data_IF_754356181807
#
_entry.id   IF_754356181807
#
_cell.length_a   1.000
_cell.length_b   1.000
_cell.length_c   1.000
_cell.angle_alpha   90.00
_cell.angle_beta   90.00
_cell.angle_gamma   90.00
#
_symmetry.space_group_name_H-M   'P 1'
#
loop_
_entity.id
_entity.type
_entity.pdbx_description
1 polymer ?
#
# COMPACT_ATOMS: atom_id res chain seq x y z
N UNK A 1 -16.91 -60.08 22.98
CA UNK A 1 -16.14 -60.50 21.45
C UNK A 1 -16.77 -59.21 20.91
N UNK A 2 -15.98 -59.10 20.25
CA UNK A 2 -16.97 -58.54 18.57
C UNK A 2 -16.42 -58.90 17.04
N UNK A 3 -17.37 -58.99 16.11
CA UNK A 3 -17.34 -59.55 14.65
C UNK A 3 -17.62 -58.46 13.61
N UNK A 4 -17.21 -58.03 12.68
CA UNK A 4 -17.71 -57.13 11.64
C UNK A 4 -17.85 -58.10 10.57
N UNK A 5 -19.09 -58.29 9.72
CA UNK A 5 -18.74 -58.74 8.40
C UNK A 5 -20.37 -59.61 8.48
N UNK A 6 -20.54 -60.56 7.55
CA UNK A 6 -21.63 -61.38 7.68
C UNK A 6 -22.48 -62.32 8.11
N UNK A 7 -21.51 -62.34 9.37
CA UNK A 7 -22.08 -63.60 10.35
C UNK A 7 -21.57 -65.01 9.67
N UNK A 8 -20.79 -64.77 9.19
CA UNK A 8 -21.01 -66.68 8.65
C UNK A 8 -21.91 -67.03 7.73
N UNK A 9 -21.73 -65.89 6.70
CA UNK A 9 -23.57 -66.25 6.07
C UNK A 9 -24.57 -65.76 5.77
N UNK A 10 -24.78 -65.90 7.55
CA UNK A 10 -26.46 -65.46 7.85
C UNK A 10 -27.14 -64.35 7.56
N UNK A 11 -26.15 -62.99 6.95
CA UNK A 11 -27.05 -62.09 6.87
C UNK A 11 -26.68 -61.43 5.65
N UNK A 12 -26.92 -60.95 4.69
CA UNK A 12 -26.78 -60.22 3.55
C UNK A 12 -26.05 -59.68 3.01
N UNK A 13 -25.42 -58.78 4.54
CA UNK A 13 -24.59 -57.07 4.68
C UNK A 13 -24.34 -57.63 5.75
N UNK A 14 -23.00 -56.43 5.51
CA UNK A 14 -21.89 -56.52 6.98
C UNK A 14 -22.87 -55.80 8.12
N UNK A 15 -22.84 -56.49 9.04
CA UNK A 15 -23.28 -56.33 10.04
C UNK A 15 -21.60 -56.14 11.39
N UNK A 16 -22.05 -55.10 12.03
CA UNK A 16 -21.47 -55.22 13.76
C UNK A 16 -21.99 -56.43 15.27
N UNK A 17 -21.47 -57.54 15.24
CA UNK A 17 -22.19 -58.69 16.03
C UNK A 17 -21.05 -58.29 17.36
N UNK A 18 -21.92 -57.66 18.43
CA UNK A 18 -21.37 -58.47 19.86
C UNK A 18 -21.89 -59.29 20.45
N UNK A 19 -21.48 -59.98 21.33
CA UNK A 19 -21.60 -61.12 22.01
C UNK A 19 -20.80 -60.96 23.37
N UNK A 20 -21.91 -61.00 24.48
CA UNK A 20 -22.04 -60.63 25.57
C UNK A 20 -22.39 -62.19 26.34
N UNK A 21 -21.16 -62.56 27.05
CA UNK A 21 -21.85 -63.83 28.36
C UNK A 21 -22.49 -63.21 29.24
N UNK A 22 -23.97 -63.87 29.67
CA UNK A 22 -24.44 -63.50 30.87
C UNK A 22 -24.97 -65.24 31.53
N UNK A 23 -25.06 -65.34 33.00
CA UNK A 23 -24.81 -66.57 33.61
C UNK A 23 -26.15 -66.48 33.98
N UNK A 24 -26.98 -67.61 33.89
CA UNK A 24 -28.19 -67.81 34.26
C UNK A 24 -28.29 -69.15 35.54
N UNK A 25 -28.30 -68.67 36.71
CA UNK A 25 -28.22 -69.64 38.25
C UNK A 25 -27.13 -70.04 38.36
N UNK A 26 -26.79 -70.83 39.07
CA UNK A 26 -25.65 -71.27 39.68
C UNK A 26 -24.40 -72.31 38.58
N UNK A 27 -25.44 -72.85 37.52
CA UNK A 27 -24.51 -74.23 36.34
C UNK A 27 -24.90 -73.47 34.93
N UNK A 28 -25.45 -72.70 34.50
CA UNK A 28 -26.11 -72.17 32.75
C UNK A 28 -25.65 -71.29 32.52
N UNK A 29 -24.51 -71.19 31.87
CA UNK A 29 -23.76 -69.95 30.87
C UNK A 29 -24.85 -69.72 29.71
N UNK A 30 -25.07 -68.55 29.01
CA UNK A 30 -25.91 -68.33 28.19
C UNK A 30 -24.88 -66.98 27.21
N UNK A 31 -25.18 -66.70 26.04
CA UNK A 31 -24.79 -65.86 25.39
C UNK A 31 -25.76 -64.80 24.68
N UNK A 32 -25.67 -63.89 24.32
CA UNK A 32 -26.63 -62.79 23.78
C UNK A 32 -26.06 -62.25 22.61
N UNK A 33 -26.06 -62.41 21.30
CA UNK A 33 -25.30 -61.67 20.34
C UNK A 33 -26.86 -60.56 20.01
N UNK A 34 -25.86 -59.50 19.68
CA UNK A 34 -26.70 -58.38 19.13
C UNK A 34 -25.42 -58.06 17.91
N UNK A 35 -26.90 -57.90 16.55
CA UNK A 35 -26.63 -57.70 15.48
C UNK A 35 -27.05 -56.29 15.16
N UNK A 36 -26.00 -55.20 14.28
CA UNK A 36 -26.47 -53.94 13.69
C UNK A 36 -26.01 -53.80 12.57
N UNK A 37 -26.70 -53.42 11.82
CA UNK A 37 -26.39 -53.57 9.77
C UNK A 37 -25.18 -51.97 10.23
N UNK A 38 -24.15 -52.36 9.03
CA UNK A 38 -23.26 -51.35 9.14
C UNK A 38 -23.84 -50.19 7.96
N UNK A 39 -24.59 -50.30 7.21
CA UNK A 39 -25.13 -49.41 6.07
C UNK A 39 -25.73 -48.46 6.66
N UNK A 40 -26.65 -48.53 7.91
CA UNK A 40 -27.11 -47.36 8.19
C UNK A 40 -25.98 -46.18 8.73
N UNK A 41 -24.70 -46.94 8.96
CA UNK A 41 -23.63 -46.06 9.52
C UNK A 41 -22.89 -45.45 8.60
N UNK A 42 -22.40 -46.23 7.63
CA UNK A 42 -21.89 -45.62 6.23
C UNK A 42 -22.85 -44.63 5.99
N UNK A 43 -23.93 -44.64 5.84
CA UNK A 43 -25.41 -43.76 4.94
C UNK A 43 -25.12 -42.19 5.95
N UNK A 44 -25.52 -42.53 7.30
CA UNK A 44 -25.04 -41.42 8.55
C UNK A 44 -23.54 -40.61 8.27
N UNK A 45 -22.37 -41.46 8.10
CA UNK A 45 -21.35 -41.01 7.72
C UNK A 45 -21.13 -40.13 6.40
N UNK A 46 -21.88 -40.73 5.15
CA UNK A 46 -21.32 -40.34 4.15
C UNK A 46 -22.22 -38.91 3.54
N UNK A 47 -23.77 -39.01 4.69
CA UNK A 47 -24.49 -37.49 4.93
C UNK A 47 -23.63 -36.40 5.60
N UNK A 48 -22.70 -36.88 6.89
CA UNK A 48 -21.69 -35.91 7.48
C UNK A 48 -20.79 -34.97 6.64
N UNK A 49 -20.01 -36.27 6.06
CA UNK A 49 -19.36 -35.53 4.88
C UNK A 49 -20.00 -34.79 3.74
N UNK A 50 -21.01 -35.13 3.24
CA UNK A 50 -21.67 -34.03 1.95
C UNK A 50 -21.88 -33.14 3.17
N UNK A 51 -22.44 -32.64 3.83
CA UNK A 51 -22.60 -31.71 4.48
C UNK A 51 -21.31 -30.69 5.35
N UNK A 52 -19.82 -31.20 5.79
CA UNK A 52 -18.41 -31.15 5.83
C UNK A 52 -18.37 -30.48 4.59
N UNK A 53 -18.05 -31.24 3.32
CA UNK A 53 -17.64 -30.66 1.98
C UNK A 53 -18.73 -29.30 1.35
N UNK A 54 -19.73 -29.11 1.79
CA UNK A 54 -20.47 -27.88 0.78
C UNK A 54 -20.42 -27.07 2.02
N UNK A 55 -19.95 -26.92 3.72
CA UNK A 55 -19.58 -26.12 4.56
C UNK A 55 -18.57 -25.39 4.00
N UNK A 56 -17.51 -26.38 3.21
CA UNK A 56 -15.93 -26.18 3.40
C UNK A 56 -15.99 -25.20 2.13
N UNK A 57 -16.94 -25.63 1.28
CA UNK A 57 -16.75 -25.09 -0.12
C UNK A 57 -17.31 -23.36 -0.02
N UNK A 58 -18.31 -23.47 0.87
CA UNK A 58 -19.09 -22.04 1.12
C UNK A 58 -17.98 -21.15 1.66
N UNK A 59 -17.38 -21.70 2.45
CA UNK A 59 -16.28 -21.12 3.41
C UNK A 59 -15.42 -20.61 2.48
N UNK A 60 -14.84 -21.32 1.55
CA UNK A 60 -13.47 -20.97 0.95
C UNK A 60 -14.31 -19.96 -0.44
N UNK A 61 -15.34 -19.69 -0.94
CA UNK A 61 -16.33 -18.73 -1.74
C UNK A 61 -15.85 -17.54 -1.12
N UNK A 62 -16.76 -17.82 0.44
CA UNK A 62 -17.07 -16.61 1.19
C UNK A 62 -15.07 -16.04 1.21
N UNK A 63 -13.81 -16.89 1.66
CA UNK A 63 -13.18 -16.38 1.85
C UNK A 63 -12.42 -15.74 0.66
N UNK A 64 -12.52 -16.02 -0.76
CA UNK A 64 -12.18 -15.56 -1.85
C UNK A 64 -12.51 -14.13 -1.57
N UNK A 65 -14.34 -14.17 -1.81
CA UNK A 65 -14.89 -13.09 -2.27
C UNK A 65 -14.36 -12.01 -0.88
N UNK A 66 -14.22 -12.02 0.16
CA UNK A 66 -13.30 -11.14 0.98
C UNK A 66 -11.92 -10.56 1.17
N UNK A 67 -11.22 -11.44 0.09
CA UNK A 67 -9.62 -10.96 -0.30
C UNK A 67 -9.85 -10.15 -1.40
N UNK A 68 -10.88 -10.40 -1.99
CA UNK A 68 -11.31 -9.56 -3.59
C UNK A 68 -11.67 -8.54 -3.24
N UNK A 69 -13.11 -8.18 -2.11
CA UNK A 69 -12.88 -6.77 -2.03
C UNK A 69 -11.89 -6.09 -0.90
N UNK A 70 -11.03 -7.00 -0.13
CA UNK A 70 -10.01 -6.27 0.19
C UNK A 70 -8.91 -5.66 -0.81
N UNK A 71 -8.36 -6.52 -1.56
CA UNK A 71 -7.93 -6.02 -3.01
C UNK A 71 -8.02 -4.91 -3.49
N UNK A 72 -9.50 -4.95 -3.83
CA UNK A 72 -9.76 -3.70 -4.72
C UNK A 72 -10.03 -2.62 -3.85
N UNK A 73 -10.55 -2.54 -2.48
CA UNK A 73 -11.35 -1.44 -2.03
C UNK A 73 -9.89 -0.80 -0.94
N UNK A 74 -8.82 -1.51 -0.52
CA UNK A 74 -7.86 -1.57 0.54
C UNK A 74 -6.29 -1.05 -0.34
N UNK A 75 -6.61 -2.37 -1.14
CA UNK A 75 -4.84 -2.65 -1.28
C UNK A 75 -4.24 -1.34 -2.65
N UNK A 76 -5.60 -1.67 -3.84
CA UNK A 76 -4.97 -0.98 -4.63
C UNK A 76 -4.99 0.88 -4.23
N UNK A 77 -5.70 1.09 -4.01
CA UNK A 77 -6.10 2.34 -3.41
C UNK A 77 -4.63 2.99 -2.73
N UNK A 78 -4.16 2.30 -1.60
CA UNK A 78 -2.65 2.43 -0.91
C UNK A 78 -1.41 2.35 -1.96
N UNK A 79 -1.72 1.13 -2.97
CA UNK A 79 -0.42 0.96 -3.58
C UNK A 79 -0.63 2.72 -4.40
N UNK A 80 -1.67 3.81 -5.08
CA UNK A 80 -1.79 4.46 -5.65
C UNK A 80 -1.11 6.05 -5.33
N UNK A 81 -1.52 6.04 -3.92
CA UNK A 81 -0.97 6.38 -2.63
C UNK A 81 0.76 6.91 -2.43
N UNK A 82 1.34 5.70 -2.37
CA UNK A 82 2.32 5.06 -2.40
C UNK A 82 3.33 5.44 -3.59
N UNK A 83 2.69 5.17 -4.82
CA UNK A 83 3.31 5.63 -6.26
C UNK A 83 3.12 7.12 -6.04
N UNK A 84 2.15 7.89 -5.85
CA UNK A 84 1.80 9.13 -6.38
C UNK A 84 3.32 9.77 -4.51
N UNK A 85 2.88 9.40 -3.89
CA UNK A 85 4.08 10.10 -2.81
C UNK A 85 5.67 9.51 -3.29
N UNK A 86 5.97 8.69 -4.03
CA UNK A 86 7.35 8.46 -4.34
C UNK A 86 7.46 9.49 -5.65
N UNK A 87 6.58 9.56 -6.54
CA UNK A 87 6.76 10.33 -7.35
C UNK A 87 7.00 12.29 -6.89
N UNK A 88 6.54 12.67 -5.85
CA UNK A 88 6.41 13.79 -5.05
C UNK A 88 8.04 13.82 -4.46
N UNK A 89 8.37 12.86 -3.55
CA UNK A 89 9.70 12.72 -3.38
C UNK A 89 10.74 12.92 -4.38
N UNK A 90 10.49 12.69 -5.67
CA UNK A 90 11.46 12.92 -6.94
C UNK A 90 11.41 14.13 -7.56
N UNK A 91 10.58 15.15 -6.65
CA UNK A 91 10.31 16.34 -7.31
C UNK A 91 9.48 16.67 -8.38
N UNK A 92 8.71 15.23 -8.66
CA UNK A 92 7.42 15.11 -9.89
C UNK A 92 6.70 15.79 -8.94
N UNK A 93 5.61 16.96 -9.21
CA UNK A 93 4.89 17.18 -8.53
C UNK A 93 3.28 18.06 -9.40
N UNK A 94 3.30 17.55 -10.28
CA UNK A 94 2.84 17.84 -11.32
C UNK A 94 1.74 16.84 -11.87
N UNK A 95 2.02 15.43 -11.18
CA UNK A 95 1.25 14.60 -11.24
C UNK A 95 -0.01 14.35 -10.08
N UNK A 96 -0.79 14.78 -10.20
CA UNK A 96 -1.97 14.21 -9.11
C UNK A 96 -1.90 12.62 -8.50
N UNK A 97 -2.23 12.75 -7.19
CA UNK A 97 -2.92 11.14 -7.15
C UNK A 97 -4.45 11.42 -7.00
N UNK A 98 -4.86 10.52 -8.16
CA UNK A 98 -6.49 10.61 -8.22
C UNK A 98 -7.01 10.07 -6.65
N UNK A 99 -8.27 10.74 -6.67
CA UNK A 99 -9.17 10.82 -5.02
C UNK A 99 -10.41 9.76 -5.21
N UNK A 100 -10.40 9.22 -5.16
CA UNK A 100 -11.39 7.79 -5.48
C UNK A 100 -11.99 8.12 -4.18
N UNK A 101 -13.28 8.62 -4.24
CA UNK A 101 -14.32 8.27 -3.27
C UNK A 101 -14.31 9.66 -2.44
N UNK A 102 -15.12 10.31 -2.48
CA UNK A 102 -14.83 12.04 -1.76
C UNK A 102 -14.92 12.09 -0.02
N UNK A 103 -15.38 10.40 0.45
CA UNK A 103 -15.86 10.59 1.59
C UNK A 103 -15.08 9.67 2.34
N UNK A 104 -13.81 8.78 2.09
CA UNK A 104 -13.75 7.81 3.13
C UNK A 104 -12.18 8.02 3.11
N UNK A 105 -11.63 7.85 4.11
CA UNK A 105 -10.01 8.32 4.90
C UNK A 105 -8.99 8.31 4.08
N UNK A 106 -8.89 7.32 3.27
CA UNK A 106 -7.88 7.03 1.90
C UNK A 106 -8.10 8.49 0.83
N UNK A 107 -9.49 8.74 0.45
CA UNK A 107 -9.47 10.10 -0.39
C UNK A 107 -9.13 11.36 0.66
N UNK A 108 -9.41 11.40 2.02
CA UNK A 108 -9.11 12.45 2.60
C UNK A 108 -6.89 12.40 2.37
N UNK A 109 -6.29 11.43 2.18
CA UNK A 109 -5.07 11.42 2.30
C UNK A 109 -5.04 11.80 1.08
N UNK A 110 -4.95 11.57 -0.06
CA UNK A 110 -4.94 11.51 -0.95
C UNK A 110 -4.70 13.06 -1.65
N UNK A 111 -6.11 13.49 -1.28
CA UNK A 111 -6.13 15.04 -1.29
C UNK A 111 -5.59 15.74 -0.19
N UNK A 112 -5.04 15.86 0.52
CA UNK A 112 -3.72 16.11 1.79
C UNK A 112 -2.60 15.80 1.04
N UNK A 113 -2.31 14.73 0.54
CA UNK A 113 -0.94 14.37 -0.49
C UNK A 113 -0.73 15.41 -1.56
N UNK A 114 -1.73 15.48 -2.17
CA UNK A 114 -2.14 16.79 -3.52
C UNK A 114 -1.70 17.93 -3.08
N UNK A 115 -2.14 18.41 -1.79
CA UNK A 115 -2.18 20.04 -1.32
C UNK A 115 -1.10 20.35 -0.75
N UNK A 116 -0.03 18.93 -0.63
CA UNK A 116 1.47 19.75 0.00
C UNK A 116 2.04 19.49 -1.12
N UNK A 117 1.82 18.25 -2.50
CA UNK A 117 2.59 18.30 -3.61
C UNK A 117 2.68 19.52 -4.64
N UNK A 118 1.19 20.81 -4.20
CA UNK A 118 1.08 22.16 -4.79
C UNK A 118 1.80 23.09 -4.39
N UNK A 119 1.76 22.97 -2.72
CA UNK A 119 2.85 24.07 -1.75
C UNK A 119 4.27 24.03 -2.35
N UNK A 120 4.75 22.80 -2.45
CA UNK A 120 6.27 22.47 -2.95
C UNK A 120 6.55 22.51 -3.93
N UNK A 121 5.71 22.81 -5.49
CA UNK A 121 5.64 22.82 -6.85
C UNK A 121 6.20 24.21 -6.20
N UNK A 122 5.05 25.45 -5.88
CA UNK A 122 4.94 27.22 -5.63
C UNK A 122 6.33 27.01 -5.07
N UNK A 123 6.99 26.74 -3.77
CA UNK A 123 8.00 27.15 -3.25
C UNK A 123 9.12 26.57 -4.08
N UNK A 124 9.27 25.57 -4.73
CA UNK A 124 10.47 25.50 -5.96
C UNK A 124 10.05 26.91 -7.18
N UNK A 125 9.21 26.61 -7.41
CA UNK A 125 9.09 28.19 -8.72
C UNK A 125 9.90 29.20 -8.10
N UNK A 126 9.13 29.48 -7.19
CA UNK A 126 9.37 30.75 -6.17
C UNK A 126 10.88 30.82 -6.00
N UNK A 127 11.52 29.44 -5.30
CA UNK A 127 12.81 29.35 -5.45
C UNK A 127 13.55 30.27 -6.42
N UNK A 128 13.53 29.30 -7.54
CA UNK A 128 13.76 29.57 -8.67
C UNK A 128 13.99 30.74 -9.43
N UNK A 129 12.69 31.49 -9.42
CA UNK A 129 12.51 32.71 -9.53
C UNK A 129 13.03 33.36 -8.87
N UNK A 130 13.40 33.87 -7.60
CA UNK A 130 14.15 34.36 -6.67
C UNK A 130 15.42 34.12 -6.80
N UNK A 131 16.13 32.77 -7.49
CA UNK A 131 17.63 32.54 -7.37
C UNK A 131 17.77 33.35 -8.89
N UNK A 132 17.41 33.75 -10.29
CA UNK A 132 17.19 34.37 -11.43
C UNK A 132 17.07 35.65 -11.22
N UNK A 133 16.05 36.06 -10.59
CA UNK A 133 15.99 37.71 -10.31
C UNK A 133 17.24 38.16 -9.42
N UNK A 134 17.81 37.68 -8.57
CA UNK A 134 19.19 37.60 -7.70
C UNK A 134 20.06 37.90 -8.50
N UNK A 135 20.02 36.98 -9.88
CA UNK A 135 21.24 37.18 -10.03
C UNK A 135 21.53 38.04 -11.38
N UNK A 136 20.40 38.28 -11.67
CA UNK A 136 20.14 39.20 -12.57
C UNK A 136 20.49 40.75 -12.04
N UNK A 137 20.10 41.38 -10.60
CA UNK A 137 20.09 42.26 -10.12
C UNK A 137 21.87 42.71 -10.14
N UNK A 138 22.29 41.53 -9.14
CA UNK A 138 23.73 41.38 -9.19
C UNK A 138 24.71 41.28 -10.72
N UNK A 139 24.37 40.72 -11.82
CA UNK A 139 24.88 40.90 -12.93
C UNK A 139 24.80 42.07 -13.80
N UNK A 140 24.08 43.02 -13.46
CA UNK A 140 23.95 44.94 -13.99
C UNK A 140 25.02 45.21 -13.36
N UNK A 141 25.33 46.00 -12.04
CA UNK A 141 26.00 46.40 -11.57
C UNK A 141 27.27 45.88 -11.43
N UNK A 142 27.49 44.95 -11.66
CA UNK A 142 28.84 44.42 -12.07
C UNK A 142 29.75 44.50 -12.90
N UNK A 143 28.71 44.00 -13.92
CA UNK A 143 29.00 44.81 -15.47
C UNK A 143 29.67 45.85 -15.66
N UNK A 144 28.41 46.93 -14.88
CA UNK A 144 29.15 48.38 -15.11
C UNK A 144 30.55 48.67 -13.96
N UNK A 145 30.61 48.54 -12.92
CA UNK A 145 31.68 48.55 -12.28
C UNK A 145 33.04 48.01 -12.81
N UNK A 146 32.70 46.46 -13.44
CA UNK A 146 33.98 46.28 -14.58
C UNK A 146 33.86 47.10 -15.46
N UNK A 147 33.12 47.14 -16.35
CA UNK A 147 33.40 47.98 -17.66
C UNK A 147 33.84 49.15 -17.16
N UNK A 148 33.45 49.99 -16.39
CA UNK A 148 34.09 51.44 -15.91
C UNK A 148 35.72 51.28 -15.45
N UNK A 149 35.80 50.18 -14.62
CA UNK A 149 37.26 49.62 -14.69
C UNK A 149 38.20 49.67 -15.17
N UNK A 150 37.28 48.90 -16.48
CA UNK A 150 38.41 48.71 -17.79
C UNK A 150 38.71 49.83 -18.61
N UNK A 151 37.95 50.46 -18.57
CA UNK A 151 37.84 51.96 -19.25
C UNK A 151 38.84 52.84 -19.02
N UNK A 152 39.20 52.32 -17.74
CA UNK A 152 40.38 53.50 -16.63
C UNK A 152 41.21 53.12 -17.04
N UNK A 153 41.57 51.58 -16.99
CA UNK A 153 42.69 50.70 -17.39
C UNK A 153 43.33 51.01 -18.53
N UNK A 154 42.45 51.14 -19.50
CA UNK A 154 42.81 50.92 -20.86
C UNK A 154 43.15 51.98 -21.41
N UNK A 155 42.77 53.85 -20.20
CA UNK A 155 43.03 54.95 -20.59
C UNK A 155 41.72 55.35 -22.47
N UNK A 156 40.49 54.44 -21.61
CA UNK A 156 39.44 55.01 -22.65
C UNK A 156 38.80 56.31 -22.05
N UNK A 157 38.69 56.50 -20.61
CA UNK A 157 38.72 57.40 -19.89
C UNK A 157 39.63 58.15 -19.32
N UNK A 158 39.58 59.55 -19.40
CA UNK A 158 40.88 60.46 -19.45
C UNK A 158 40.76 60.81 -17.99
N UNK A 159 41.97 60.90 -17.37
CA UNK A 159 42.26 61.56 -16.07
C UNK A 159 41.28 62.38 -15.41
N UNK A 160 40.78 63.31 -15.87
CA UNK A 160 40.15 64.54 -15.73
C UNK A 160 38.80 64.03 -15.23
N UNK A 161 37.95 62.84 -15.49
CA UNK A 161 37.17 62.51 -16.14
C UNK A 161 36.60 61.13 -14.79
N UNK A 162 38.01 60.42 -14.43
CA UNK A 162 38.02 59.09 -13.32
C UNK A 162 37.07 59.47 -12.03
N UNK A 163 37.32 60.68 -11.35
CA UNK A 163 36.69 60.73 -10.22
C UNK A 163 35.49 60.49 -10.70
N UNK A 164 34.62 60.96 -11.76
CA UNK A 164 33.06 60.49 -11.95
C UNK A 164 32.87 59.26 -11.91
N UNK A 165 33.86 58.60 -12.82
CA UNK A 165 33.46 57.29 -12.99
C UNK A 165 33.81 56.33 -11.42
N UNK A 166 34.87 56.54 -10.61
CA UNK A 166 35.00 56.19 -9.58
C UNK A 166 33.75 56.12 -8.56
N UNK A 167 32.91 57.54 -8.51
CA UNK A 167 31.78 57.54 -8.06
C UNK A 167 30.77 57.08 -8.27
N UNK A 168 30.01 57.06 -9.19
CA UNK A 168 29.12 55.46 -10.07
C UNK A 168 29.66 54.26 -9.68
N UNK A 169 31.34 54.06 -9.50
CA UNK A 169 31.39 52.50 -9.24
C UNK A 169 30.98 52.42 -7.46
N UNK A 170 31.83 53.37 -6.94
CA UNK A 170 31.12 53.75 -5.13
C UNK A 170 29.54 53.03 -5.07
N UNK A 171 28.78 53.48 -5.87
CA UNK A 171 27.48 53.57 -6.02
C UNK A 171 26.80 52.72 -6.29
N UNK A 172 27.13 52.03 -7.30
CA UNK A 172 26.70 50.59 -7.74
C UNK A 172 27.25 49.54 -6.60
N UNK A 173 28.20 49.76 -5.78
CA UNK A 173 29.24 48.94 -5.07
C UNK A 173 28.20 49.12 -3.94
N UNK A 174 27.50 50.02 -3.57
CA UNK A 174 26.95 50.57 -2.05
C UNK A 174 25.65 49.89 -2.58
N UNK A 175 25.33 49.70 -3.55
CA UNK A 175 23.81 49.38 -4.21
C UNK A 175 23.89 47.63 -3.57
N UNK A 176 25.12 47.13 -4.09
CA UNK A 176 24.97 45.56 -4.08
C UNK A 176 24.95 45.28 -2.93
N UNK A 177 25.79 46.21 -1.45
CA UNK A 177 25.98 46.25 0.08
C UNK A 177 24.23 45.87 0.40
N UNK A 178 23.45 46.49 -0.28
CA UNK A 178 21.76 47.01 0.69
C UNK A 178 21.14 45.80 -0.32
N UNK A 179 21.37 44.85 -1.34
CA UNK A 179 20.76 43.44 -2.13
C UNK A 179 20.70 42.63 -1.16
#
# INVERSE_FOLDING_TARGET
>A
HFLIGDFYGYFCENHLSVASEFKWGSNSTGYVIIHKPLQEFYKFHNELLNISYMSWGLLFVFSAVLVLCFAILVYRPIRTLSIGAKEFAKGNYSQKIPVHGNDDELGYIAASLNYMASNLDTIEETQRNFISNVSHDFRSPLTSIRGYVDAMLDGTIPPEMQEKYLNIILFETERLTKL
#
